data_IF_103052978490
#
_entry.id   IF_103052978490
#
_cell.length_a   1.000
_cell.length_b   1.000
_cell.length_c   1.000
_cell.angle_alpha   90.00
_cell.angle_beta   90.00
_cell.angle_gamma   90.00
#
_symmetry.space_group_name_H-M   'P 1'
#
loop_
_entity.id
_entity.type
_entity.pdbx_description
1 polymer ?
#
# COMPACT_ATOMS: atom_id res chain seq x y z
N UNK A 1 33.03 7.89 -31.42
CA UNK A 1 32.00 7.77 -31.23
C UNK A 1 30.79 7.97 -32.10
N UNK A 2 31.23 9.39 -32.62
CA UNK A 2 30.12 9.99 -33.65
C UNK A 2 30.81 9.31 -35.38
N UNK A 3 31.63 8.83 -35.57
CA UNK A 3 32.23 8.45 -36.75
C UNK A 3 31.63 6.65 -36.73
N UNK A 4 30.72 6.38 -36.10
CA UNK A 4 30.94 4.53 -36.08
C UNK A 4 29.08 4.31 -37.10
N UNK A 5 29.01 3.42 -37.74
CA UNK A 5 27.88 3.26 -37.93
C UNK A 5 27.29 2.76 -37.17
N UNK A 6 25.66 2.41 -37.25
CA UNK A 6 24.84 2.30 -35.89
C UNK A 6 24.88 0.60 -35.29
N UNK A 7 24.98 -0.23 -35.81
CA UNK A 7 25.52 -1.58 -35.62
C UNK A 7 26.67 -1.48 -34.53
N UNK A 8 27.50 -1.22 -35.27
CA UNK A 8 29.09 -1.06 -34.14
C UNK A 8 28.43 -0.38 -33.31
N UNK A 9 27.98 0.70 -32.81
CA UNK A 9 27.96 1.71 -32.09
C UNK A 9 26.73 1.00 -30.89
N UNK A 10 26.30 0.17 -31.43
CA UNK A 10 24.78 -0.77 -30.56
C UNK A 10 25.59 -1.82 -30.01
N UNK A 11 26.58 -2.51 -30.67
CA UNK A 11 27.54 -3.46 -30.26
C UNK A 11 28.65 -2.83 -29.05
N UNK A 12 29.36 -1.94 -29.31
CA UNK A 12 30.19 -1.36 -28.25
C UNK A 12 29.31 -0.52 -27.21
N UNK A 13 28.02 -0.33 -27.01
CA UNK A 13 27.45 0.15 -25.92
C UNK A 13 26.61 -1.11 -25.32
N UNK A 14 26.46 -2.26 -25.94
CA UNK A 14 26.14 -3.27 -25.22
C UNK A 14 27.65 -3.67 -24.21
N UNK A 15 28.73 -3.87 -25.26
CA UNK A 15 29.56 -4.50 -24.37
C UNK A 15 30.15 -3.73 -23.29
N UNK A 16 30.23 -2.33 -23.33
CA UNK A 16 31.19 -1.23 -22.54
C UNK A 16 30.14 -0.47 -21.37
N UNK A 17 28.52 -0.36 -21.93
CA UNK A 17 27.92 0.11 -20.97
C UNK A 17 26.60 -0.32 -20.89
N UNK A 18 26.58 -1.52 -20.29
CA UNK A 18 25.54 -2.92 -20.67
C UNK A 18 24.12 -1.55 -19.23
N UNK A 19 23.28 -1.12 -19.98
CA UNK A 19 22.15 -0.08 -19.42
C UNK A 19 21.68 -1.26 -17.80
N UNK A 20 21.44 -2.08 -17.77
CA UNK A 20 21.45 -2.66 -16.69
C UNK A 20 21.97 -3.22 -15.40
N UNK A 21 23.32 -3.53 -16.12
CA UNK A 21 24.33 -3.59 -14.86
C UNK A 21 24.36 -1.84 -13.73
N UNK A 22 24.35 -0.78 -14.98
CA UNK A 22 24.37 0.43 -14.47
C UNK A 22 23.13 1.08 -13.76
N UNK A 23 22.51 0.89 -13.90
CA UNK A 23 21.15 0.61 -13.54
C UNK A 23 20.67 0.20 -11.95
N UNK A 24 21.38 -1.16 -12.30
CA UNK A 24 21.39 -2.39 -10.65
C UNK A 24 23.00 -1.62 -9.93
N UNK A 25 24.04 -1.55 -10.40
CA UNK A 25 24.70 -1.01 -9.67
C UNK A 25 24.45 0.48 -9.01
N UNK A 26 23.91 1.32 -9.43
CA UNK A 26 22.98 2.66 -9.24
C UNK A 26 21.99 2.10 -8.09
N UNK A 27 21.11 1.33 -8.26
CA UNK A 27 19.96 0.78 -7.11
C UNK A 27 21.18 0.46 -5.98
N UNK A 28 22.06 -0.75 -5.64
CA UNK A 28 22.85 -1.42 -4.64
C UNK A 28 23.53 0.01 -4.16
N UNK A 29 24.18 1.06 -4.54
CA UNK A 29 24.99 1.73 -4.25
C UNK A 29 24.38 2.92 -3.50
N UNK A 30 23.15 3.50 -4.17
CA UNK A 30 22.59 5.10 -3.53
C UNK A 30 21.07 4.21 -2.64
N UNK A 31 21.02 3.40 -2.88
CA UNK A 31 19.38 3.03 -2.67
C UNK A 31 19.33 2.47 -1.33
N UNK A 32 19.56 2.93 -0.01
CA UNK A 32 19.00 2.20 1.29
C UNK A 32 18.33 1.02 1.51
N UNK A 33 19.33 0.17 2.48
CA UNK A 33 17.58 -0.84 2.86
C UNK A 33 16.94 -0.41 4.13
N UNK A 34 16.06 -1.42 4.19
CA UNK A 34 15.32 -0.83 5.24
C UNK A 34 15.92 -0.78 6.58
N UNK A 35 16.62 -1.15 7.52
CA UNK A 35 17.44 -0.79 8.25
C UNK A 35 17.98 0.55 8.50
N UNK A 36 18.92 0.91 6.79
CA UNK A 36 19.37 2.56 7.15
C UNK A 36 18.36 3.32 7.14
N UNK A 37 16.93 2.88 5.90
CA UNK A 37 16.16 3.86 6.27
C UNK A 37 15.06 4.29 6.82
N UNK A 38 15.32 3.59 7.80
CA UNK A 38 14.35 3.86 8.98
C UNK A 38 14.93 4.54 10.21
N UNK A 39 16.21 4.60 10.25
CA UNK A 39 16.90 5.21 11.06
C UNK A 39 16.54 6.75 10.94
N UNK A 40 16.52 6.88 9.72
CA UNK A 40 16.21 8.06 9.27
C UNK A 40 14.39 8.84 9.47
N UNK A 41 13.63 7.71 8.39
CA UNK A 41 12.72 8.09 8.21
C UNK A 41 11.38 7.83 9.20
N UNK A 42 11.80 6.94 10.01
CA UNK A 42 10.76 6.65 11.35
C UNK A 42 10.57 8.27 12.31
N UNK A 43 12.03 8.77 12.41
CA UNK A 43 11.22 10.27 12.86
C UNK A 43 10.62 11.43 12.08
N UNK A 44 10.46 11.13 11.34
CA UNK A 44 9.63 11.83 10.57
C UNK A 44 7.99 11.44 10.09
N UNK A 45 7.67 10.39 9.84
CA UNK A 45 6.29 9.54 9.70
C UNK A 45 5.93 8.75 11.16
N UNK A 46 6.53 8.96 12.04
CA UNK A 46 5.71 8.69 13.41
C UNK A 46 6.16 9.58 14.46
N UNK A 47 4.99 9.97 15.27
CA UNK A 47 5.15 10.78 16.47
C UNK A 47 5.45 10.51 17.76
N UNK A 48 5.75 9.19 17.94
CA UNK A 48 5.84 8.79 19.09
C UNK A 48 6.93 8.86 19.83
N UNK A 49 7.34 7.93 20.82
CA UNK A 49 8.67 8.19 21.91
C UNK A 49 9.90 7.26 21.35
N UNK A 50 10.62 7.76 20.64
CA UNK A 50 11.88 6.81 20.29
C UNK A 50 12.43 6.35 20.95
N UNK A 51 12.65 6.70 22.09
CA UNK A 51 13.66 6.06 23.35
C UNK A 51 12.15 4.72 23.73
N UNK A 52 11.38 4.79 23.81
CA UNK A 52 10.57 3.82 23.65
C UNK A 52 10.63 1.90 23.17
N UNK A 53 10.68 1.06 23.83
CA UNK A 53 11.04 -0.24 23.21
C UNK A 53 10.85 -0.35 21.87
N UNK A 54 9.23 0.27 21.53
CA UNK A 54 8.45 0.23 20.31
C UNK A 54 9.20 0.94 19.10
N UNK A 55 9.39 2.04 19.71
CA UNK A 55 10.78 3.08 18.97
C UNK A 55 11.44 2.81 18.33
N UNK A 56 12.45 1.73 19.03
CA UNK A 56 13.97 1.21 18.74
C UNK A 56 13.65 -0.23 17.97
N UNK A 57 12.60 -0.76 18.22
CA UNK A 57 12.23 -2.04 16.97
C UNK A 57 11.83 -1.20 16.13
N UNK A 58 10.90 -0.35 16.00
CA UNK A 58 10.89 0.72 14.45
C UNK A 58 12.67 1.01 13.97
N UNK A 59 13.29 1.73 14.81
CA UNK A 59 14.44 2.68 13.82
C UNK A 59 15.25 1.36 13.88
N UNK A 60 15.09 0.31 14.21
CA UNK A 60 16.11 -0.61 14.18
C UNK A 60 15.82 -2.15 12.77
N UNK A 61 14.52 -2.01 12.67
CA UNK A 61 14.18 -2.63 11.79
C UNK A 61 13.72 -4.20 12.17
N UNK A 62 13.42 -4.38 13.51
CA UNK A 62 13.75 -5.68 14.39
C UNK A 62 12.86 -6.53 14.38
N UNK A 63 12.83 -7.96 13.93
CA UNK A 63 12.21 -8.41 13.16
C UNK A 63 11.22 -9.53 14.12
N UNK A 64 12.14 -9.22 15.50
CA UNK A 64 11.93 -9.59 16.97
C UNK A 64 11.36 -8.91 17.62
N UNK A 65 11.39 -7.95 17.25
CA UNK A 65 10.51 -6.84 18.10
C UNK A 65 9.19 -6.61 18.06
N UNK A 66 8.52 -5.83 19.16
CA UNK A 66 6.39 -5.20 18.85
C UNK A 66 6.77 -5.39 16.84
N UNK A 67 5.28 -6.23 17.14
CA UNK A 67 4.85 -6.01 15.49
C UNK A 67 4.36 -4.63 14.94
N UNK A 68 4.74 -3.78 14.20
CA UNK A 68 4.39 -2.38 13.46
C UNK A 68 4.29 -3.20 12.20
N UNK A 69 2.64 -3.32 11.86
CA UNK A 69 2.60 -3.30 10.09
C UNK A 69 1.45 -2.02 9.75
N UNK A 70 2.33 -1.04 8.52
CA UNK A 70 1.08 0.04 8.21
C UNK A 70 0.63 -0.39 6.73
N UNK A 71 -0.77 -0.28 6.57
CA UNK A 71 -1.74 -0.55 5.27
C UNK A 71 -1.34 0.87 4.35
N UNK A 72 -0.82 0.45 3.42
CA UNK A 72 -0.50 1.96 2.41
C UNK A 72 -1.96 1.54 1.07
N UNK A 73 -1.81 0.55 1.17
CA UNK A 73 -3.37 0.32 -0.34
C UNK A 73 -4.20 -0.92 0.12
N UNK A 74 -5.16 -0.96 -0.24
CA UNK A 74 -6.02 -2.07 -0.21
C UNK A 74 -6.11 -3.00 -1.90
N UNK A 75 -6.60 -3.87 -1.98
CA UNK A 75 -6.76 -4.72 -3.25
C UNK A 75 -7.63 -5.77 -2.94
N UNK A 76 -8.61 -5.63 -3.98
CA UNK A 76 -9.70 -6.32 -3.68
C UNK A 76 -9.65 -7.77 -4.82
N UNK A 77 -9.49 -9.07 -4.00
CA UNK A 77 -9.26 -9.83 -4.97
C UNK A 77 -10.19 -10.21 -5.69
N UNK A 78 -9.88 -10.24 -7.25
CA UNK A 78 -10.62 -10.86 -8.19
C UNK A 78 -11.78 -11.42 -8.30
N UNK A 79 -10.87 -12.58 -8.09
CA UNK A 79 -11.06 -14.09 -7.80
C UNK A 79 -12.58 -14.49 -6.42
N UNK A 80 -12.03 -13.76 -5.28
CA UNK A 80 -13.13 -14.37 -3.79
C UNK A 80 -13.79 -13.36 -3.60
N UNK A 81 -13.18 -11.59 -4.56
CA UNK A 81 -13.97 -10.67 -3.76
C UNK A 81 -13.64 -10.12 -2.34
N UNK A 82 -12.58 -10.39 -1.99
CA UNK A 82 -12.37 -10.18 -0.62
C UNK A 82 -11.22 -9.40 -0.67
N UNK A 83 -11.14 -8.77 0.62
CA UNK A 83 -10.30 -7.27 0.94
C UNK A 83 -8.51 -8.06 1.16
N UNK A 84 -7.49 -7.98 0.53
CA UNK A 84 -6.14 -7.57 0.60
C UNK A 84 -5.46 -6.71 1.11
N UNK A 85 -5.48 -6.33 2.09
CA UNK A 85 -4.63 -5.10 2.75
C UNK A 85 -2.96 -5.34 2.63
N UNK A 86 -2.37 -4.59 1.22
CA UNK A 86 -0.94 -4.23 1.55
C UNK A 86 -0.45 -3.25 1.74
N UNK A 87 0.62 -3.58 2.50
CA UNK A 87 1.19 -2.44 2.78
C UNK A 87 2.72 -3.06 3.85
N UNK A 88 3.51 -2.23 4.89
CA UNK A 88 4.68 -2.23 4.76
C UNK A 88 4.75 -2.97 6.53
N UNK A 89 5.49 -3.70 6.74
CA UNK A 89 5.91 -4.16 7.90
C UNK A 89 7.44 -3.20 8.31
N UNK A 90 7.34 -2.39 9.68
CA UNK A 90 8.29 -1.70 10.15
C UNK A 90 8.96 -2.42 11.19
N UNK A 91 8.45 -3.24 12.07
CA UNK A 91 9.28 -4.08 12.89
C UNK A 91 8.30 -5.37 13.37
N UNK A 92 8.76 -6.31 14.04
CA UNK A 92 8.07 -7.98 14.32
C UNK A 92 8.35 -8.66 13.48
N UNK A 93 7.27 -9.64 13.32
CA UNK A 93 7.16 -10.60 12.63
C UNK A 93 6.08 -11.30 12.47
N UNK A 94 5.28 -10.96 11.03
CA UNK A 94 3.53 -11.87 11.13
C UNK A 94 3.69 -12.92 10.56
N UNK A 95 2.51 -13.41 11.14
CA UNK A 95 2.30 -14.81 11.08
C UNK A 95 0.68 -15.05 10.71
N UNK A 96 0.49 -16.15 10.06
CA UNK A 96 -0.86 -16.63 9.50
C UNK A 96 -1.51 -16.62 11.73
N UNK A 97 -2.96 -16.68 11.71
CA UNK A 97 -3.74 -16.69 12.49
C UNK A 97 -2.96 -15.75 14.05
N UNK A 98 -2.27 -14.79 13.75
CA UNK A 98 -1.90 -13.88 14.86
C UNK A 98 -3.34 -12.48 14.80
N UNK A 99 -3.52 -12.71 16.29
CA UNK A 99 -4.48 -11.47 16.29
C UNK A 99 -3.86 -10.04 16.46
N UNK A 100 -4.31 -9.22 16.01
CA UNK A 100 -4.56 -7.96 15.36
C UNK A 100 -4.42 -6.83 16.23
N UNK A 101 -4.34 -5.58 16.73
CA UNK A 101 -4.85 -4.48 16.68
C UNK A 101 -5.00 -3.76 15.70
N UNK A 102 -5.78 -2.79 15.28
CA UNK A 102 -5.87 -1.73 14.51
C UNK A 102 -6.39 -0.09 15.14
N UNK A 103 -5.01 0.36 15.26
CA UNK A 103 -5.17 1.37 15.73
C UNK A 103 -5.88 2.70 15.87
N UNK A 104 -6.79 2.94 14.61
CA UNK A 104 -6.89 4.33 14.28
C UNK A 104 -8.49 3.61 14.11
N UNK A 105 -9.09 2.23 13.91
CA UNK A 105 -10.26 1.56 13.96
C UNK A 105 -10.67 1.67 15.46
N UNK A 106 -9.78 0.93 16.44
CA UNK A 106 -9.91 0.54 17.95
C UNK A 106 -10.25 -0.64 17.95
N UNK A 107 -10.00 -1.55 17.12
CA UNK A 107 -10.43 -3.46 17.36
C UNK A 107 -9.47 -3.86 16.72
N UNK A 108 -9.49 -5.32 17.54
CA UNK A 108 -8.91 -6.29 16.84
C UNK A 108 -9.31 -7.01 16.19
N UNK A 109 -8.44 -7.86 15.21
CA UNK A 109 -8.88 -8.57 13.93
C UNK A 109 -7.77 -10.03 13.95
N UNK A 110 -8.00 -10.93 13.20
CA UNK A 110 -7.15 -11.80 12.77
C UNK A 110 -6.95 -11.85 11.23
N UNK A 111 -5.74 -12.29 11.35
CA UNK A 111 -4.69 -12.68 10.20
C UNK A 111 -5.00 -13.84 9.43
N UNK A 112 -5.47 -13.93 8.27
CA UNK A 112 -6.16 -15.00 7.72
C UNK A 112 -4.75 -15.90 7.10
N UNK A 113 -4.67 -15.12 5.95
CA UNK A 113 -3.15 -15.18 5.21
C UNK A 113 -2.25 -14.61 5.05
N UNK A 114 -1.03 -14.53 4.88
CA UNK A 114 0.14 -13.93 4.24
C UNK A 114 0.37 -13.88 2.74
N UNK A 115 0.69 -13.10 2.43
CA UNK A 115 1.04 -12.60 0.46
C UNK A 115 1.93 -11.81 0.58
N UNK A 116 3.10 -12.60 -0.38
CA UNK A 116 3.89 -11.59 -1.26
C UNK A 116 3.35 -11.43 -2.60
N UNK A 117 3.96 -10.63 -3.61
CA UNK A 117 3.42 -10.60 -5.11
C UNK A 117 4.89 -10.58 -5.60
N UNK A 118 4.98 -11.65 -6.24
CA UNK A 118 5.97 -11.88 -7.63
C UNK A 118 5.19 -11.52 -8.75
N UNK A 119 5.68 -10.05 -9.14
CA UNK A 119 4.51 -9.50 -10.33
C UNK A 119 2.78 -9.80 -9.88
N UNK A 120 2.43 -10.00 -10.43
CA UNK A 120 0.66 -10.12 -10.66
C UNK A 120 0.39 -11.34 -9.49
N UNK A 121 1.32 -12.43 -9.56
CA UNK A 121 0.87 -13.82 -8.73
C UNK A 121 0.99 -13.43 -7.11
N UNK A 122 0.20 -13.23 -6.46
CA UNK A 122 0.39 -13.43 -4.92
C UNK A 122 0.78 -14.77 -4.68
N UNK A 123 1.99 -15.11 -4.09
CA UNK A 123 2.72 -16.38 -3.07
C UNK A 123 2.28 -15.77 -1.94
N UNK A 124 1.37 -17.24 -1.10
CA UNK A 124 1.51 -18.10 0.31
C UNK A 124 3.34 -18.04 1.44
N UNK A 125 3.11 -17.14 2.70
CA UNK A 125 4.09 -17.34 3.29
C UNK A 125 3.57 -17.89 4.29
N UNK A 126 4.36 -18.38 5.46
CA UNK A 126 4.23 -18.85 6.45
C UNK A 126 4.77 -18.00 7.57
N UNK A 127 5.30 -16.85 7.30
CA UNK A 127 6.00 -15.60 8.59
C UNK A 127 6.37 -14.64 7.23
N UNK A 128 6.67 -13.26 7.35
CA UNK A 128 7.28 -12.18 6.89
C UNK A 128 7.84 -11.46 8.16
N UNK A 129 9.59 -11.46 7.93
CA UNK A 129 9.81 -10.73 9.09
C UNK A 129 10.01 -9.47 8.50
N UNK A 130 10.47 -8.20 9.72
CA UNK A 130 10.44 -6.93 9.23
C UNK A 130 11.17 -6.32 7.96
N UNK A 131 10.74 -5.21 7.95
CA UNK A 131 11.81 -4.80 6.13
C UNK A 131 10.75 -5.02 5.21
N UNK A 132 9.72 -6.18 5.39
CA UNK A 132 9.62 -6.36 3.85
C UNK A 132 7.99 -5.84 3.32
N UNK A 133 7.66 -5.45 2.10
CA UNK A 133 6.27 -5.01 1.73
C UNK A 133 5.36 -6.65 1.30
N UNK A 134 4.24 -6.48 1.74
CA UNK A 134 3.59 -7.88 2.04
C UNK A 134 2.06 -7.16 1.93
N UNK A 135 1.36 -8.63 1.86
CA UNK A 135 -0.03 -8.41 1.56
C UNK A 135 -0.85 -9.68 2.48
N UNK A 136 -1.88 -8.49 3.09
CA UNK A 136 -2.66 -9.76 4.83
C UNK A 136 -4.04 -9.53 4.40
N UNK A 137 -4.53 -10.74 4.29
CA UNK A 137 -5.61 -11.33 4.26
C UNK A 137 -6.64 -11.32 6.03
N UNK A 138 -8.12 -10.94 5.66
CA UNK A 138 -8.64 -11.13 6.99
C UNK A 138 -8.84 -9.71 7.88
N UNK A 139 -8.07 -9.37 7.11
CA UNK A 139 -8.30 -7.60 8.25
C UNK A 139 -8.64 -6.71 6.97
N UNK A 140 -9.86 -6.02 7.82
CA UNK A 140 -10.45 -4.80 7.13
C UNK A 140 -10.14 -3.81 8.28
N UNK A 141 -9.00 -3.51 7.05
CA UNK A 141 -8.60 -1.51 7.62
C UNK A 141 -8.52 -0.66 6.34
N UNK A 142 -8.29 0.80 6.06
CA UNK A 142 -8.18 1.15 5.76
C UNK A 142 -6.55 1.36 5.28
N UNK A 143 -6.29 2.71 4.14
CA UNK A 143 -5.43 2.98 3.85
C UNK A 143 -4.29 3.73 4.95
N UNK A 144 -3.17 3.59 5.41
CA UNK A 144 -2.93 4.42 6.71
C UNK A 144 -3.30 3.92 7.70
N UNK A 145 -4.26 2.70 8.13
CA UNK A 145 -4.08 1.94 9.49
C UNK A 145 -2.83 1.61 9.81
N UNK A 146 -2.60 1.93 11.06
CA UNK A 146 -1.61 0.75 11.49
C UNK A 146 -1.92 -0.14 12.67
N UNK A 147 -1.19 -1.34 12.27
CA UNK A 147 -1.66 -2.54 12.80
C UNK A 147 -0.76 -3.02 13.69
N UNK A 148 -0.56 -3.33 15.14
CA UNK A 148 -0.03 -3.72 16.24
C UNK A 148 -0.37 -4.75 16.63
N UNK A 149 -0.03 -5.16 17.64
CA UNK A 149 -0.62 -6.36 18.42
C UNK A 149 -1.08 -5.75 20.09
N UNK A 150 -0.60 -4.56 20.13
CA UNK A 150 -1.08 -4.03 21.36
C UNK A 150 -1.61 -2.22 20.76
N UNK A 151 -2.65 -1.91 22.11
CA UNK A 151 -2.74 -0.63 21.20
C UNK A 151 -1.01 0.45 21.34
N UNK A 152 -0.55 0.86 20.50
CA UNK A 152 0.64 1.78 20.02
C UNK A 152 0.05 2.90 19.66
N UNK A 153 1.10 4.16 19.81
CA UNK A 153 0.88 5.23 18.62
C UNK A 153 0.97 4.94 17.51
N UNK A 154 -0.35 5.32 16.48
CA UNK A 154 -0.53 4.79 15.34
C UNK A 154 1.18 6.00 14.19
N UNK A 155 1.28 5.41 13.15
CA UNK A 155 2.03 6.40 11.92
C UNK A 155 0.55 7.31 11.62
N UNK A 156 1.40 8.42 11.08
CA UNK A 156 0.94 9.56 10.95
C UNK A 156 -0.13 9.40 9.37
N UNK A 157 -1.04 9.20 9.67
CA UNK A 157 -1.79 9.03 8.44
C UNK A 157 -1.71 9.78 6.91
N UNK A 158 -1.92 8.85 5.86
CA UNK A 158 -1.40 9.73 4.53
C UNK A 158 -2.59 10.65 4.46
N UNK A 159 -1.96 12.18 4.41
CA UNK A 159 -2.54 13.07 3.84
C UNK A 159 -2.52 13.23 2.46
N UNK A 160 -3.62 12.32 1.70
CA UNK A 160 -3.77 12.53 0.53
C UNK A 160 -3.71 14.48 0.06
N UNK A 161 -2.88 14.77 -0.24
CA UNK A 161 -2.68 16.19 -0.66
C UNK A 161 -3.44 16.45 -1.61
N UNK A 162 -4.06 15.75 -2.67
CA UNK A 162 -5.10 15.98 -3.83
C UNK A 162 -6.31 16.15 -3.41
N UNK A 163 -6.64 17.27 -3.71
CA UNK A 163 -8.23 17.28 -3.83
C UNK A 163 -8.89 16.93 -5.25
N UNK A 164 -10.09 16.20 -4.89
CA UNK A 164 -10.59 16.21 -6.58
C UNK A 164 -10.85 17.15 -7.10
N UNK A 165 -10.69 16.72 -8.59
CA UNK A 165 -10.90 18.25 -9.59
C UNK A 165 -11.94 18.08 -10.11
N UNK A 166 -12.27 16.80 -10.81
CA UNK A 166 -13.35 16.80 -11.15
C UNK A 166 -14.27 16.09 -10.83
N UNK A 167 -15.59 15.96 -10.90
CA UNK A 167 -16.90 15.91 -10.35
C UNK A 167 -18.14 15.02 -11.08
N UNK A 168 -18.39 13.66 -11.04
CA UNK A 168 -19.58 13.20 -12.35
C UNK A 168 -20.09 12.59 -11.11
N UNK A 169 -21.47 13.20 -11.90
CA UNK A 169 -22.82 12.09 -11.50
C UNK A 169 -23.06 10.95 -12.08
N UNK A 170 -23.57 9.72 -11.35
CA UNK A 170 -23.21 8.09 -11.75
C UNK A 170 -24.75 8.14 -11.76
N UNK A 171 -25.37 7.66 -12.80
CA UNK A 171 -26.93 6.84 -12.58
C UNK A 171 -26.50 5.33 -13.47
N UNK A 172 -27.47 4.66 -12.80
CA UNK A 172 -27.54 3.08 -13.20
C UNK A 172 -28.70 3.41 -13.94
N UNK A 173 -28.75 2.51 -14.99
CA UNK A 173 -29.94 2.41 -16.34
C UNK A 173 -30.87 1.51 -15.51
N UNK A 174 -30.69 1.10 -14.93
CA UNK A 174 -32.27 0.27 -14.02
C UNK A 174 -32.03 0.54 -12.79
N UNK A 175 -33.42 0.99 -11.87
CA UNK A 175 -33.72 1.09 -10.53
C UNK A 175 -32.80 -0.08 -10.18
N UNK A 176 -32.97 -1.49 -10.74
CA UNK A 176 -32.82 -3.08 -9.75
C UNK A 176 -31.43 -3.16 -9.64
N UNK A 177 -30.22 -2.10 -10.00
CA UNK A 177 -29.18 -2.13 -9.91
C UNK A 177 -28.48 -1.66 -9.26
N UNK A 178 -28.92 -0.17 -8.30
CA UNK A 178 -28.62 0.86 -7.87
C UNK A 178 -27.70 -0.01 -6.44
N UNK A 179 -28.58 -0.85 -5.78
CA UNK A 179 -27.87 -1.99 -4.33
C UNK A 179 -26.00 -1.82 -4.85
N UNK A 180 -26.17 -2.45 -6.27
CA UNK A 180 -25.14 -3.20 -6.48
C UNK A 180 -24.26 -1.92 -7.13
N UNK A 181 -24.23 -0.53 -7.78
CA UNK A 181 -23.77 0.59 -7.88
C UNK A 181 -22.76 0.97 -6.41
N UNK A 182 -23.92 1.17 -5.70
CA UNK A 182 -23.29 1.81 -4.15
C UNK A 182 -22.30 0.97 -3.47
N UNK A 183 -22.34 -0.44 -3.73
CA UNK A 183 -21.31 -1.54 -3.18
C UNK A 183 -20.52 -1.54 -3.89
N UNK A 184 -20.20 -1.46 -4.90
CA UNK A 184 -19.50 -0.91 -5.99
C UNK A 184 -18.15 -0.07 -6.20
N UNK A 185 -19.04 1.57 -5.93
CA UNK A 185 -18.51 2.55 -5.68
C UNK A 185 -17.86 2.61 -3.94
N UNK A 186 -18.76 1.79 -3.28
CA UNK A 186 -17.77 1.92 -1.76
C UNK A 186 -16.72 0.99 -1.69
N UNK A 187 -16.19 -0.12 -2.64
CA UNK A 187 -15.01 -0.43 -2.91
C UNK A 187 -14.33 0.18 -3.54
N UNK A 188 -14.37 0.75 -4.35
CA UNK A 188 -13.70 1.82 -5.33
C UNK A 188 -13.12 2.56 -4.17
N UNK A 189 -14.15 3.39 -3.18
CA UNK A 189 -13.78 4.12 -2.17
C UNK A 189 -12.05 3.89 -1.34
N UNK A 190 -12.44 2.54 -1.48
CA UNK A 190 -11.47 1.88 -0.57
C UNK A 190 -9.97 1.52 -1.10
N UNK A 191 -9.95 1.17 -2.56
CA UNK A 191 -9.35 0.67 -3.08
C UNK A 191 -7.96 2.27 -3.73
N UNK A 192 -8.61 3.07 -3.87
CA UNK A 192 -8.23 4.25 -4.55
C UNK A 192 -8.65 5.36 -3.79
N UNK A 193 -8.01 5.63 -2.38
CA UNK A 193 -8.11 7.20 -1.52
C UNK A 193 -8.57 8.71 -2.39
N UNK A 194 -7.89 8.44 -3.32
CA UNK A 194 -7.84 9.60 -4.38
C UNK A 194 -9.25 9.91 -4.94
N UNK A 195 -10.10 9.00 -4.83
CA UNK A 195 -11.66 9.02 -5.35
C UNK A 195 -12.26 9.52 -3.86
N UNK A 196 -13.33 10.51 -4.05
CA UNK A 196 -14.29 10.99 -3.00
C UNK A 196 -15.49 10.41 -3.54
N UNK A 197 -16.30 9.55 -3.03
CA UNK A 197 -17.72 9.59 -3.28
C UNK A 197 -18.66 10.01 -2.41
N UNK A 198 -19.86 10.53 -2.97
CA UNK A 198 -20.78 10.95 -2.54
C UNK A 198 -21.95 10.29 -2.71
N UNK A 199 -22.74 10.04 -1.65
CA UNK A 199 -24.24 9.37 -1.76
C UNK A 199 -24.76 9.60 -1.51
N UNK A 200 -25.75 10.41 -2.02
CA UNK A 200 -27.09 11.18 -1.40
C UNK A 200 -28.38 10.61 -1.87
N UNK A 201 -28.73 9.83 -0.11
CA UNK A 201 -29.81 8.74 -0.34
C UNK A 201 -31.02 9.60 -0.47
N UNK A 202 -31.34 11.56 -0.53
CA UNK A 202 -32.59 11.72 -0.69
C UNK A 202 -32.98 12.27 -2.15
N UNK A 203 -31.52 12.71 -2.58
CA UNK A 203 -31.88 12.88 -3.89
C UNK A 203 -31.48 11.52 -4.99
N UNK A 204 -30.86 10.81 -4.40
CA UNK A 204 -30.79 9.53 -5.46
C UNK A 204 -29.81 9.46 -6.16
N UNK A 205 -29.00 10.65 -6.07
CA UNK A 205 -27.39 11.17 -6.69
C UNK A 205 -26.38 10.41 -6.06
N UNK A 206 -25.42 9.88 -7.00
CA UNK A 206 -23.89 9.31 -6.92
C UNK A 206 -23.18 10.19 -7.06
N UNK A 207 -22.31 10.90 -6.77
CA UNK A 207 -21.32 11.97 -7.06
C UNK A 207 -19.87 10.86 -7.15
N UNK A 208 -19.11 10.99 -8.20
CA UNK A 208 -18.04 10.35 -8.00
C UNK A 208 -16.95 11.34 -8.50
N UNK A 209 -15.84 12.26 -7.52
CA UNK A 209 -14.97 12.79 -7.55
C UNK A 209 -13.18 12.54 -7.79
N UNK A 210 -12.90 12.43 -8.52
CA UNK A 210 -11.10 12.56 -9.07
C UNK A 210 -10.50 13.12 -9.30
N UNK A 211 -8.97 13.23 -9.79
CA UNK A 211 -7.64 14.40 -10.14
C UNK A 211 -8.24 13.90 -11.76
N UNK A 212 -8.99 13.71 -12.54
CA UNK A 212 -9.28 14.01 -13.83
C UNK A 212 -10.04 13.09 -14.49
N UNK A 213 -10.53 13.31 -15.73
CA UNK A 213 -11.20 13.02 -16.34
C UNK A 213 -10.42 11.20 -16.90
N UNK A 214 -9.99 11.16 -17.56
CA UNK A 214 -9.55 9.66 -18.11
C UNK A 214 -9.75 8.88 -16.33
N UNK A 215 -8.92 9.43 -15.30
CA UNK A 215 -9.20 8.92 -14.39
C UNK A 215 -10.33 8.16 -13.64
N UNK A 216 -11.46 8.93 -13.88
CA UNK A 216 -12.99 8.57 -13.53
C UNK A 216 -13.50 7.41 -14.54
N UNK A 217 -13.03 7.43 -15.80
CA UNK A 217 -13.31 6.69 -17.00
C UNK A 217 -12.79 5.55 -17.08
N UNK A 218 -11.50 4.96 -16.25
CA UNK A 218 -10.91 3.93 -15.95
C UNK A 218 -11.10 3.12 -14.79
N UNK A 219 -11.83 3.68 -13.98
CA UNK A 219 -12.79 3.02 -13.12
C UNK A 219 -13.94 2.28 -12.98
#
# INVERSE_FOLDING_TARGET
>A
MYQMDEETKKKWVWENAPLHEVILDMVIKHHPNPIESQTYRIPKIWRGDLESDFGKDLMTCNPNGKLAFVITRIVIDPKSGKDISAGRLFSGTLRPGTEVYLNNLGQNQRIQNLYIYNGVKPELLDFIPAGNVCAISGVLGNAGETITLEPEQPFEAFKHIFQPVITKAIEVKKAADLPKLVEVLRKVAREDPSIKIEINEETGENLMSGMGELHLEII
#
